data_IF_250426701257
#
_entry.id   IF_250426701257
#
_cell.length_a   1.000
_cell.length_b   1.000
_cell.length_c   1.000
_cell.angle_alpha   90.00
_cell.angle_beta   90.00
_cell.angle_gamma   90.00
#
_symmetry.space_group_name_H-M   'P 1'
#
loop_
_entity.id
_entity.type
_entity.pdbx_description
1 polymer ?
#
# COMPACT_ATOMS: atom_id res chain seq x y z
N UNK A 1 -6.32 18.01 -2.23
CA UNK A 1 -5.18 16.77 -1.66
C UNK A 1 -3.84 16.92 -1.67
N UNK A 2 -2.89 16.93 -0.35
CA UNK A 2 -1.82 17.22 -0.63
C UNK A 2 -0.91 16.00 -0.89
N UNK A 3 -0.19 15.85 -1.85
CA UNK A 3 0.75 14.82 -1.97
C UNK A 3 1.68 15.11 -2.78
N UNK A 4 3.00 14.30 -3.00
CA UNK A 4 4.29 14.46 -3.38
C UNK A 4 5.04 13.30 -4.53
N UNK A 5 5.30 13.65 -5.62
CA UNK A 5 6.05 12.76 -6.77
C UNK A 5 7.01 12.71 -5.99
N UNK A 6 7.58 10.76 -5.86
CA UNK A 6 9.09 10.81 -5.32
C UNK A 6 9.45 9.34 -6.05
N UNK A 7 10.79 9.33 -6.73
CA UNK A 7 10.59 8.00 -7.37
C UNK A 7 11.42 7.08 -5.74
N UNK A 8 11.01 5.84 -5.73
CA UNK A 8 12.06 5.19 -4.53
C UNK A 8 12.72 4.13 -5.08
N UNK A 9 13.70 3.63 -4.20
CA UNK A 9 14.17 2.37 -4.13
C UNK A 9 13.54 1.34 -4.15
N UNK A 10 13.87 0.08 -4.60
CA UNK A 10 13.03 -1.57 -4.16
C UNK A 10 13.23 -1.26 -2.88
N UNK A 11 12.27 -2.45 -2.08
CA UNK A 11 12.38 -2.77 -1.36
C UNK A 11 11.42 -4.05 -0.50
N UNK A 12 12.36 -4.95 -0.06
CA UNK A 12 11.72 -6.26 0.05
C UNK A 12 10.61 -5.57 1.54
N UNK A 13 9.43 -6.87 1.27
CA UNK A 13 8.34 -6.94 2.56
C UNK A 13 8.09 -8.41 3.08
N UNK A 14 7.90 -8.48 4.48
CA UNK A 14 8.04 -9.85 5.06
C UNK A 14 6.71 -9.25 6.31
N UNK A 15 5.98 -10.67 5.95
CA UNK A 15 4.77 -10.85 7.03
C UNK A 15 4.01 -11.74 6.48
N UNK A 16 2.78 -11.65 6.63
CA UNK A 16 1.57 -12.26 6.30
C UNK A 16 0.30 -12.02 5.50
N UNK A 17 0.13 -12.68 4.13
CA UNK A 17 -0.91 -11.99 3.40
C UNK A 17 -2.48 -13.09 3.25
N UNK A 18 -3.60 -12.25 3.19
CA UNK A 18 -4.84 -13.14 2.85
C UNK A 18 -5.27 -12.84 1.39
N UNK A 19 -5.96 -13.34 0.93
CA UNK A 19 -6.85 -13.15 -0.11
C UNK A 19 -8.07 -12.17 -0.35
N UNK A 20 -7.61 -11.41 -1.45
CA UNK A 20 -8.85 -9.72 -1.59
C UNK A 20 -9.79 -10.78 -2.23
N UNK A 21 -11.09 -10.06 -1.84
CA UNK A 21 -12.70 -10.58 -2.68
C UNK A 21 -12.30 -9.70 -3.91
N UNK A 22 -12.46 -9.98 -5.05
CA UNK A 22 -13.31 -9.30 -6.68
C UNK A 22 -14.42 -8.44 -5.95
N UNK A 23 -15.07 -8.48 -5.29
CA UNK A 23 -16.22 -7.78 -5.10
C UNK A 23 -15.51 -6.58 -3.41
N UNK A 24 -15.73 -5.84 -3.78
CA UNK A 24 -14.95 -4.60 -3.40
C UNK A 24 -15.35 -4.37 -1.90
N UNK A 25 -16.35 -4.50 -1.62
CA UNK A 25 -17.72 -4.73 -0.68
C UNK A 25 -16.81 -5.58 0.36
N UNK A 26 -16.59 -6.62 0.20
CA UNK A 26 -15.87 -7.62 1.10
C UNK A 26 -15.05 -7.11 1.95
N UNK A 27 -14.16 -6.33 0.92
CA UNK A 27 -12.67 -6.40 1.49
C UNK A 27 -13.07 -5.02 2.73
N UNK A 28 -13.61 -4.41 2.87
CA UNK A 28 -13.92 -3.03 3.92
C UNK A 28 -14.20 -4.11 5.42
N UNK A 29 -14.36 -5.40 5.56
CA UNK A 29 -14.60 -5.92 6.33
C UNK A 29 -13.19 -7.17 6.82
N UNK A 30 -12.52 -7.64 5.88
CA UNK A 30 -11.61 -8.48 5.39
C UNK A 30 -10.19 -7.87 6.25
N UNK A 31 -9.89 -6.93 4.92
CA UNK A 31 -9.13 -5.91 5.59
C UNK A 31 -8.60 -5.59 7.50
N UNK A 32 -9.77 -5.18 8.42
CA UNK A 32 -9.67 -4.55 9.31
C UNK A 32 -9.84 -5.80 10.53
N UNK A 33 -10.41 -6.80 9.32
CA UNK A 33 -10.51 -8.54 10.59
C UNK A 33 -8.90 -8.95 10.76
N UNK A 34 -7.94 -9.08 9.27
CA UNK A 34 -7.01 -9.21 9.18
C UNK A 34 -5.52 -8.65 10.06
N UNK A 35 -6.01 -7.34 10.18
CA UNK A 35 -5.13 -6.47 11.41
C UNK A 35 -5.45 -6.82 12.34
N UNK A 36 -6.67 -7.19 12.98
CA UNK A 36 -6.85 -7.58 14.19
C UNK A 36 -6.56 -8.99 14.76
N UNK A 37 -6.69 -9.58 13.50
CA UNK A 37 -5.66 -11.55 13.74
C UNK A 37 -4.62 -11.09 14.23
N UNK A 38 -3.82 -10.29 13.08
CA UNK A 38 -2.07 -9.75 13.26
C UNK A 38 -2.02 -9.46 14.55
N UNK A 39 -2.78 -8.43 15.22
CA UNK A 39 -2.55 -7.76 16.89
C UNK A 39 -2.66 -9.13 17.56
N UNK A 40 -3.28 -9.66 17.89
CA UNK A 40 -4.10 -10.75 18.52
C UNK A 40 -3.48 -11.72 18.75
N UNK A 41 -2.19 -12.21 17.47
CA UNK A 41 -1.73 -13.65 17.51
C UNK A 41 -0.28 -13.32 17.58
N UNK A 42 0.03 -11.94 17.98
CA UNK A 42 1.31 -11.57 17.95
C UNK A 42 2.27 -11.56 16.55
N UNK A 43 1.65 -11.45 15.50
CA UNK A 43 2.04 -11.44 14.66
C UNK A 43 3.15 -9.70 14.26
N UNK A 44 2.15 -8.93 14.96
CA UNK A 44 2.73 -7.25 14.52
C UNK A 44 4.18 -7.13 15.53
N UNK A 45 4.22 -7.96 16.67
CA UNK A 45 5.10 -7.59 17.79
C UNK A 45 6.44 -8.42 16.80
N UNK A 46 6.31 -9.53 16.07
CA UNK A 46 7.22 -10.30 15.34
C UNK A 46 8.08 -9.51 14.26
N UNK A 47 6.97 -8.69 13.68
CA UNK A 47 6.78 -7.67 12.53
C UNK A 47 8.04 -6.68 12.91
N UNK A 48 7.49 -6.54 14.40
CA UNK A 48 8.44 -4.89 14.28
C UNK A 48 9.77 -5.33 14.87
N UNK A 49 9.90 -6.34 15.37
CA UNK A 49 11.62 -6.85 15.65
C UNK A 49 12.38 -7.17 14.64
N UNK A 50 11.84 -7.08 13.61
CA UNK A 50 12.63 -7.36 12.25
C UNK A 50 12.39 -6.48 11.00
N UNK A 51 11.70 -5.22 11.83
CA UNK A 51 11.51 -4.11 10.83
C UNK A 51 12.56 -3.16 10.06
N UNK A 52 12.68 -2.81 9.61
CA UNK A 52 14.26 -1.94 8.97
C UNK A 52 13.03 -0.45 8.80
N UNK A 53 13.56 0.63 8.74
CA UNK A 53 13.59 1.82 8.30
C UNK A 53 13.01 2.38 6.74
N UNK A 54 12.88 1.60 5.83
CA UNK A 54 12.81 1.91 4.51
C UNK A 54 11.77 0.98 3.82
N UNK A 55 10.74 1.88 3.89
CA UNK A 55 9.93 2.52 4.92
C UNK A 55 9.78 1.94 6.37
N UNK A 56 9.72 2.90 7.34
CA UNK A 56 9.64 2.57 8.75
C UNK A 56 7.91 2.59 8.38
N UNK A 57 8.07 1.51 9.43
CA UNK A 57 6.32 1.32 10.35
C UNK A 57 5.51 -0.07 9.65
N UNK A 58 4.37 -0.27 9.95
CA UNK A 58 3.59 -0.97 9.58
C UNK A 58 3.14 -0.95 8.05
N UNK A 59 3.33 -1.59 7.41
CA UNK A 59 2.63 -1.49 5.77
C UNK A 59 1.48 -2.36 5.66
N UNK A 60 0.69 -2.05 4.88
CA UNK A 60 -0.79 -2.69 4.25
C UNK A 60 -0.04 -2.83 2.71
N UNK A 61 0.07 -3.90 2.27
CA UNK A 61 0.24 -3.70 0.67
C UNK A 61 -0.80 -4.74 -0.04
N UNK A 62 -1.46 -4.47 -1.04
CA UNK A 62 -2.59 -4.56 -1.79
C UNK A 62 -2.10 -5.01 -3.45
N UNK A 63 -1.34 -6.66 -3.70
CA UNK A 63 -1.65 -6.99 -4.59
C UNK A 63 -2.66 -7.31 -5.56
N UNK A 64 -3.10 -6.29 -6.50
CA UNK A 64 -3.99 -7.32 -7.68
C UNK A 64 -3.41 -6.87 -8.72
N UNK A 65 -3.22 -8.27 -9.42
CA UNK A 65 -3.15 -8.27 -10.74
C UNK A 65 -3.83 -9.48 -11.42
N UNK A 66 -3.20 -10.17 -13.06
CA UNK A 66 -4.33 -11.13 -13.12
C UNK A 66 -4.03 -12.60 -12.43
N UNK A 67 -2.94 -12.94 -11.99
CA UNK A 67 -2.90 -14.01 -10.48
C UNK A 67 -3.79 -13.80 -9.47
N UNK A 68 -3.12 -12.60 -8.50
CA UNK A 68 -3.24 -12.71 -7.36
C UNK A 68 -4.04 -11.45 -7.31
N UNK A 69 -4.74 -11.68 -6.08
CA UNK A 69 -5.55 -10.84 -5.31
C UNK A 69 -5.68 -11.32 -4.08
N UNK A 70 -4.01 -10.30 -3.45
CA UNK A 70 -3.96 -10.06 -1.95
C UNK A 70 -3.86 -9.34 -1.06
N UNK A 71 -3.88 -8.93 0.39
CA UNK A 71 -3.56 -8.34 1.01
C UNK A 71 -2.19 -8.63 1.80
N UNK A 72 -1.28 -8.05 2.21
CA UNK A 72 -0.11 -8.06 2.79
C UNK A 72 0.07 -7.15 4.15
N UNK A 73 0.04 -7.83 5.29
CA UNK A 73 0.26 -7.27 6.53
C UNK A 73 1.79 -7.49 7.21
N UNK A 74 2.51 -6.37 7.06
CA UNK A 74 4.23 -6.47 6.40
C UNK A 74 5.01 -5.15 6.80
N UNK A 75 6.35 -5.85 6.78
CA UNK A 75 7.07 -4.83 7.05
C UNK A 75 8.07 -4.29 6.49
N UNK A 76 9.17 -3.86 5.98
CA UNK A 76 10.26 -3.70 4.95
C UNK A 76 11.16 -4.66 5.83
N UNK A 77 11.70 -5.36 5.39
CA UNK A 77 13.04 -5.85 6.56
C UNK A 77 13.95 -6.79 5.51
N UNK A 78 15.22 -6.77 5.83
CA UNK A 78 15.86 -7.42 5.38
C UNK A 78 16.60 -9.00 5.85
N UNK A 79 15.57 -9.02 6.91
CA UNK A 79 15.87 -10.46 7.49
C UNK A 79 15.66 -11.42 7.27
N UNK A 80 15.88 -12.70 6.89
CA UNK A 80 15.03 -13.72 6.74
C UNK A 80 14.16 -13.84 7.90
N UNK A 81 13.28 -14.47 7.57
CA UNK A 81 12.46 -15.72 8.44
C UNK A 81 11.48 -16.79 8.04
N UNK A 82 11.76 -17.88 7.74
CA UNK A 82 10.76 -19.41 7.71
C UNK A 82 9.26 -18.80 7.89
N UNK A 83 8.80 -18.19 8.75
CA UNK A 83 7.34 -17.64 9.56
C UNK A 83 6.55 -17.20 8.57
N UNK A 84 7.47 -16.29 7.88
CA UNK A 84 6.84 -14.89 6.84
C UNK A 84 6.86 -15.26 5.70
N UNK A 85 6.34 -14.78 4.22
CA UNK A 85 5.81 -14.91 3.23
C UNK A 85 7.04 -13.01 3.06
N UNK A 86 7.45 -13.17 1.74
CA UNK A 86 8.11 -12.39 1.29
C UNK A 86 7.90 -12.03 -0.40
N UNK A 87 7.89 -10.43 -0.22
CA UNK A 87 7.39 -10.05 -1.22
C UNK A 87 8.50 -8.62 -1.67
N UNK A 88 8.93 -8.88 -3.28
CA UNK A 88 9.52 -7.67 -4.08
C UNK A 88 9.03 -6.34 -4.07
N UNK A 89 9.17 -5.21 -3.89
CA UNK A 89 8.16 -4.39 -4.58
C UNK A 89 9.59 -3.74 -5.25
N UNK A 90 9.56 -3.49 -6.59
CA UNK A 90 10.86 -2.59 -7.45
C UNK A 90 10.70 -1.34 -6.97
N UNK A 91 11.64 -1.10 -7.69
CA UNK A 91 11.89 0.67 -7.94
C UNK A 91 10.78 1.25 -8.86
N UNK A 92 10.34 1.72 -8.34
CA UNK A 92 8.74 2.72 -8.84
C UNK A 92 8.91 4.14 -8.66
N UNK A 93 7.67 5.09 -9.02
CA UNK A 93 7.28 6.40 -8.75
C UNK A 93 6.09 6.16 -7.99
N UNK A 94 6.22 6.99 -6.97
CA UNK A 94 4.76 7.15 -6.29
C UNK A 94 4.16 8.17 -6.13
N UNK A 95 2.90 8.28 -6.11
CA UNK A 95 1.94 9.41 -5.58
C UNK A 95 1.65 9.34 -4.41
N UNK A 96 2.42 10.02 -3.12
CA UNK A 96 2.48 9.79 -1.97
C UNK A 96 0.95 10.67 -1.19
N UNK A 97 -0.07 9.94 -0.71
CA UNK A 97 -1.20 11.32 0.02
C UNK A 97 -0.82 11.01 1.76
N UNK A 98 -0.49 11.99 2.80
CA UNK A 98 -0.49 11.80 3.80
C UNK A 98 -2.02 12.20 4.63
N UNK A 99 -1.91 11.56 6.08
CA UNK A 99 -3.22 11.43 5.87
C UNK A 99 -3.45 11.79 7.56
N UNK A 100 -4.70 11.59 8.14
CA UNK A 100 -4.49 11.35 10.10
C UNK A 100 -5.85 10.70 10.29
N UNK A 101 -6.20 9.54 11.46
CA UNK A 101 -7.37 9.62 11.40
C UNK A 101 -7.69 8.00 11.45
N UNK A 102 -8.87 7.43 11.51
CA UNK A 102 -9.08 6.18 11.53
C UNK A 102 -9.67 5.67 10.14
N UNK A 103 -9.31 4.36 10.20
CA UNK A 103 -9.44 3.52 8.88
C UNK A 103 -10.12 3.89 8.08
N UNK A 104 -11.53 3.88 8.41
CA UNK A 104 -12.77 4.74 7.65
C UNK A 104 -11.90 5.96 6.59
N UNK A 105 -11.30 7.49 7.13
CA UNK A 105 -10.47 7.83 6.82
C UNK A 105 -9.53 7.61 5.86
N UNK A 106 -9.03 6.69 5.61
CA UNK A 106 -7.78 5.49 4.90
C UNK A 106 -8.51 5.55 4.05
N UNK A 107 -9.66 4.31 4.15
CA UNK A 107 -10.15 4.19 2.93
C UNK A 107 -11.00 5.33 2.15
N UNK A 108 -11.26 6.39 3.15
CA UNK A 108 -12.00 7.97 2.18
C UNK A 108 -11.07 7.75 1.15
N UNK A 109 -9.92 7.92 1.98
CA UNK A 109 -8.30 8.61 1.22
C UNK A 109 -8.58 8.05 -0.38
N UNK A 110 -7.92 6.85 0.14
CA UNK A 110 -7.88 5.87 -1.42
C UNK A 110 -8.78 5.27 -2.38
N UNK A 111 -10.31 6.15 -1.48
CA UNK A 111 -11.23 6.39 -2.83
C UNK A 111 -10.87 7.48 -3.65
N UNK A 112 -10.66 8.37 -3.08
CA UNK A 112 -10.86 9.97 -3.64
C UNK A 112 -9.49 10.08 -4.13
N UNK A 113 -8.53 9.43 -3.81
CA UNK A 113 -7.24 9.12 -5.16
C UNK A 113 -7.81 8.79 -6.55
N UNK A 114 -8.64 7.74 -6.14
CA UNK A 114 -8.67 6.73 -7.92
C UNK A 114 -9.79 7.53 -8.54
N UNK A 115 -10.38 7.90 -7.66
CA UNK A 115 -11.89 8.46 -8.10
C UNK A 115 -11.64 10.14 -8.56
N UNK A 116 -10.58 10.70 -7.97
CA UNK A 116 -10.91 12.29 -8.01
C UNK A 116 -9.22 12.49 -8.55
N UNK A 117 -8.68 12.11 -7.83
CA UNK A 117 -6.92 12.65 -8.50
C UNK A 117 -6.32 12.26 -9.27
N UNK A 118 -6.51 10.74 -9.81
CA UNK A 118 -6.02 10.16 -10.75
C UNK A 118 -5.92 10.53 -11.78
N UNK A 119 -7.81 10.32 -12.50
CA UNK A 119 -8.35 10.77 -13.48
C UNK A 119 -7.89 11.91 -13.98
N UNK A 120 -7.59 12.84 -13.04
CA UNK A 120 -7.19 14.52 -13.46
C UNK A 120 -5.42 14.85 -13.72
N UNK A 121 -4.71 13.47 -13.30
CA UNK A 121 -3.85 13.76 -12.41
C UNK A 121 -2.23 13.83 -13.75
N UNK A 122 -2.37 13.45 -14.60
CA UNK A 122 -1.86 13.04 -15.34
C UNK A 122 -0.98 12.00 -15.66
N UNK A 123 -1.10 11.35 -14.54
CA UNK A 123 -0.76 9.76 -14.39
C UNK A 123 -1.51 8.64 -14.40
N UNK A 124 -1.17 7.20 -14.80
CA UNK A 124 -1.68 6.14 -15.00
C UNK A 124 -0.94 5.25 -13.71
N UNK A 125 -2.03 4.19 -13.04
CA UNK A 125 -1.76 3.58 -12.16
C UNK A 125 -0.54 2.51 -12.99
N UNK A 126 0.56 2.70 -12.03
CA UNK A 126 1.68 1.47 -12.80
C UNK A 126 1.14 0.33 -11.85
N UNK A 127 1.87 -1.04 -12.97
CA UNK A 127 1.25 -2.12 -12.58
C UNK A 127 1.81 -2.88 -11.46
N UNK A 128 2.10 -2.50 -10.45
CA UNK A 128 2.76 -2.82 -8.97
C UNK A 128 1.72 -2.40 -7.70
N UNK A 129 2.13 -3.21 -6.95
CA UNK A 129 1.14 -3.17 -5.38
C UNK A 129 0.98 -1.83 -5.01
N UNK A 130 -0.03 -1.29 -4.38
CA UNK A 130 0.35 0.55 -3.53
C UNK A 130 -0.05 -0.07 -2.09
N UNK A 131 0.09 0.73 -1.70
CA UNK A 131 1.16 0.79 -0.12
C UNK A 131 0.49 1.88 1.11
N UNK A 132 -0.05 0.98 1.95
CA UNK A 132 -0.55 2.04 3.08
C UNK A 132 0.72 1.91 4.06
N UNK A 133 1.44 2.57 4.30
CA UNK A 133 2.28 3.40 5.23
C UNK A 133 1.46 4.13 6.88
N UNK A 134 1.40 3.09 8.15
CA UNK A 134 1.04 2.78 9.40
C UNK A 134 2.53 3.63 9.79
N UNK A 135 2.86 5.10 9.84
CA UNK A 135 3.88 6.09 10.77
C UNK A 135 3.43 6.40 12.34
N UNK A 136 1.78 5.95 12.40
CA UNK A 136 1.55 5.48 13.74
C UNK A 136 0.02 4.88 13.44
N UNK A 137 0.42 3.61 14.36
CA UNK A 137 -0.56 1.81 14.03
C UNK A 137 -1.57 2.85 15.15
N UNK A 138 -2.22 3.79 15.48
CA UNK A 138 -3.20 3.78 16.97
C UNK A 138 -5.05 3.86 15.90
N UNK A 139 -5.51 2.62 16.38
CA UNK A 139 -6.59 2.70 15.31
C UNK A 139 -7.90 3.76 15.76
N UNK A 140 -7.50 4.32 16.41
CA UNK A 140 -8.51 5.50 17.32
C UNK A 140 -7.82 7.11 16.36
N UNK A 141 -6.80 6.61 15.98
CA UNK A 141 -5.85 8.16 15.33
C UNK A 141 -4.51 7.97 15.03
N UNK A 142 -4.57 7.47 13.79
CA UNK A 142 -3.87 6.57 13.00
C UNK A 142 -3.12 7.94 12.33
N UNK A 143 -1.65 8.22 11.65
CA UNK A 143 -0.77 8.68 11.04
C UNK A 143 -0.42 7.84 10.08
N UNK A 144 -0.64 8.18 8.53
CA UNK A 144 -0.58 7.13 7.15
C UNK A 144 -0.13 7.88 5.95
N UNK A 145 0.49 7.01 5.64
CA UNK A 145 0.26 7.59 3.76
C UNK A 145 0.00 6.40 2.96
N UNK A 146 -0.52 7.04 1.96
CA UNK A 146 -0.83 5.61 0.72
C UNK A 146 -0.45 6.32 -0.21
N UNK A 147 0.59 5.23 -0.84
CA UNK A 147 1.47 5.16 -1.97
C UNK A 147 0.95 4.87 -3.15
N UNK A 148 0.38 5.39 -4.04
CA UNK A 148 -0.15 4.95 -5.57
C UNK A 148 1.78 5.20 -6.40
N UNK A 149 1.46 3.58 -6.81
CA UNK A 149 2.53 3.63 -8.16
C UNK A 149 1.93 4.12 -9.09
N UNK A 150 2.71 4.98 -9.65
CA UNK A 150 2.51 6.04 -10.97
C UNK A 150 3.66 5.85 -12.31
N UNK A 151 3.10 6.37 -13.38
CA UNK A 151 3.70 6.34 -14.63
C UNK A 151 2.75 7.96 -15.14
N UNK A 152 4.04 8.39 -15.55
CA UNK A 152 3.15 9.48 -16.93
C UNK A 152 1.96 8.93 -17.82
N UNK A 153 1.48 9.75 -18.07
CA UNK A 153 0.19 9.51 -19.26
C UNK A 153 1.28 10.06 -20.79
N UNK A 154 1.49 8.91 -21.28
CA UNK A 154 1.76 9.57 -22.84
C UNK A 154 1.04 10.61 -23.39
N UNK A 155 1.43 11.68 -24.07
CA UNK A 155 1.01 12.66 -24.66
C UNK A 155 0.73 12.21 -25.59
N UNK A 156 -0.77 11.77 -26.31
CA UNK A 156 -1.43 11.37 -27.32
C UNK A 156 -1.59 12.18 -28.48
N UNK A 157 -1.08 13.63 -27.74
CA UNK A 157 -1.33 14.64 -29.17
C UNK A 157 -0.16 14.59 -29.80
N UNK A 158 0.92 14.87 -29.83
CA UNK A 158 2.48 14.47 -30.13
C UNK A 158 2.11 13.07 -31.38
N UNK A 159 1.87 11.74 -30.70
CA UNK A 159 1.86 10.40 -31.39
C UNK A 159 1.16 10.67 -32.67
N UNK A 160 0.01 11.33 -32.26
CA UNK A 160 -1.30 11.44 -33.42
C UNK A 160 -0.40 12.54 -34.48
N UNK A 161 0.36 13.42 -34.50
CA UNK A 161 1.10 13.86 -35.21
C UNK A 161 2.38 13.26 -36.24
N UNK A 162 2.07 12.05 -36.46
CA UNK A 162 2.90 10.91 -37.15
C UNK A 162 2.59 10.34 -37.94
#
# INVERSE_FOLDING_TARGET
MNFRIETKEAFRIVGKSCPLSKVLEENFARIPHKWNIALENGTLVKLYGIMNDKPEGLLGVSVHNEKEWKYFVVVSSTEDSDNFEQYHIPVATWAVFSGRGTNVSLQELERRVITEWLPTSGYEYAEIPDVEVYIKADPKDAIYEYWLPVVKKEDNSVSSNN
#
